data_IF_378005776278
#
_entry.id   IF_378005776278
#
_cell.length_a   1.000
_cell.length_b   1.000
_cell.length_c   1.000
_cell.angle_alpha   90.00
_cell.angle_beta   90.00
_cell.angle_gamma   90.00
#
_symmetry.space_group_name_H-M   'P 1'
#
loop_
_entity.id
_entity.type
_entity.pdbx_description
1 polymer ?
#
# COMPACT_ATOMS: atom_id res chain seq x y z
N UNK A 1 -16.60 -1.18 22.91
CA UNK A 1 -16.01 -0.76 21.78
C UNK A 1 -14.22 -0.72 21.83
N UNK A 2 -14.01 -0.95 20.71
CA UNK A 2 -12.16 -0.21 20.59
C UNK A 2 -12.35 0.38 19.68
N UNK A 3 -11.73 1.51 19.94
CA UNK A 3 -11.35 2.67 19.42
C UNK A 3 -10.01 2.26 18.47
N UNK A 4 -9.91 2.63 16.93
CA UNK A 4 -8.41 2.05 16.54
C UNK A 4 -7.79 3.07 16.47
N UNK A 5 -6.56 3.23 17.59
CA UNK A 5 -6.26 4.45 17.47
C UNK A 5 -4.59 3.88 17.41
N UNK A 6 -3.97 3.12 16.91
CA UNK A 6 -2.72 2.51 16.49
C UNK A 6 -2.56 2.61 14.99
N UNK A 7 -3.25 2.58 14.37
CA UNK A 7 -3.47 3.04 12.99
C UNK A 7 -2.33 3.56 12.40
N UNK A 8 -1.21 3.75 11.66
CA UNK A 8 -0.01 3.74 11.26
C UNK A 8 0.43 3.93 10.12
N UNK A 9 1.15 5.06 9.19
CA UNK A 9 1.25 5.17 8.13
C UNK A 9 2.63 5.06 7.61
N UNK A 10 3.10 4.40 6.60
CA UNK A 10 4.48 4.47 5.89
C UNK A 10 4.22 4.81 4.19
N UNK A 11 5.23 5.24 4.01
CA UNK A 11 5.16 5.66 2.51
C UNK A 11 6.39 5.29 1.42
N UNK A 12 6.01 4.97 0.22
CA UNK A 12 7.10 4.26 -0.75
C UNK A 12 7.03 5.46 -1.73
N UNK A 13 8.78 5.70 -1.83
CA UNK A 13 8.72 6.65 -3.53
C UNK A 13 8.58 6.03 -4.57
N UNK A 14 8.77 6.65 -5.07
CA UNK A 14 8.72 6.42 -6.66
C UNK A 14 9.36 5.79 -7.24
N UNK A 15 9.39 4.62 -8.19
CA UNK A 15 9.81 3.75 -7.97
C UNK A 15 10.87 2.96 -7.55
N UNK A 16 10.15 2.82 -6.50
CA UNK A 16 10.87 2.10 -5.41
C UNK A 16 10.09 0.62 -4.93
N UNK A 17 11.00 0.30 -4.01
CA UNK A 17 10.07 -1.19 -3.38
C UNK A 17 10.21 -1.07 -2.01
N UNK A 18 9.45 -1.28 -0.93
CA UNK A 18 9.93 -0.57 0.00
C UNK A 18 9.15 -1.29 1.07
N UNK A 19 9.43 -2.32 2.42
CA UNK A 19 9.15 -2.94 3.37
C UNK A 19 8.29 -2.31 4.40
N UNK A 20 7.14 -1.55 4.28
CA UNK A 20 7.01 -0.80 5.04
C UNK A 20 6.14 -0.65 6.41
N UNK A 21 6.14 -2.06 6.72
CA UNK A 21 6.37 -3.28 7.82
C UNK A 21 6.77 -4.13 8.23
N UNK A 22 7.10 -4.94 8.91
CA UNK A 22 7.90 -6.25 9.17
C UNK A 22 7.45 -7.07 9.84
N UNK A 23 6.17 -7.35 10.40
CA UNK A 23 5.83 -7.94 11.04
C UNK A 23 3.73 -7.84 10.57
N UNK A 24 3.28 -8.89 11.17
CA UNK A 24 1.88 -8.94 11.03
C UNK A 24 1.06 -8.22 11.15
N UNK A 25 0.12 -7.67 9.80
CA UNK A 25 -0.34 -6.31 10.51
C UNK A 25 -1.77 -6.59 9.47
N UNK A 26 -2.44 -5.35 9.30
CA UNK A 26 -3.33 -4.96 8.20
C UNK A 26 -3.37 -4.28 7.46
N UNK A 27 -3.47 -4.38 6.46
CA UNK A 27 -3.36 -3.05 5.73
C UNK A 27 -4.89 -2.28 5.67
N UNK A 28 -4.94 -0.98 6.40
CA UNK A 28 -6.53 -0.45 6.23
C UNK A 28 -7.29 0.49 4.98
N UNK A 29 -5.86 0.95 4.37
CA UNK A 29 -6.07 1.98 3.21
C UNK A 29 -4.96 2.57 2.67
N UNK A 30 -4.90 3.26 1.68
CA UNK A 30 -3.79 3.65 0.92
C UNK A 30 -4.36 5.29 0.45
N UNK A 31 -3.47 6.21 0.17
CA UNK A 31 -3.47 7.24 -0.56
C UNK A 31 -2.56 7.12 -1.61
N UNK A 32 -2.32 7.02 -3.02
CA UNK A 32 -1.87 6.86 -3.64
C UNK A 32 -1.73 8.14 -4.53
N UNK A 33 -0.82 8.56 -5.28
CA UNK A 33 -0.46 10.01 -5.96
C UNK A 33 0.73 9.69 -6.93
N UNK A 34 -0.17 9.98 -8.61
CA UNK A 34 0.33 9.30 -9.83
C UNK A 34 0.45 10.56 -10.69
N UNK A 35 1.38 10.05 -11.45
CA UNK A 35 1.80 11.57 -12.53
C UNK A 35 1.68 10.77 -13.92
N UNK A 36 1.28 9.48 -14.00
CA UNK A 36 1.42 9.11 -15.36
C UNK A 36 0.71 7.36 -15.50
N UNK A 37 0.57 6.70 -16.05
CA UNK A 37 0.52 5.63 -16.02
C UNK A 37 1.37 4.62 -15.40
N UNK A 38 0.99 3.53 -14.28
CA UNK A 38 1.54 3.08 -13.37
C UNK A 38 1.23 2.08 -12.99
N UNK A 39 1.85 1.01 -12.19
CA UNK A 39 0.89 0.40 -11.12
C UNK A 39 1.98 0.21 -9.77
N UNK A 40 0.78 0.37 -8.62
CA UNK A 40 1.43 0.21 -7.42
C UNK A 40 1.01 -1.22 -6.71
N UNK A 41 1.99 -1.99 -6.72
CA UNK A 41 1.53 -3.45 -5.81
C UNK A 41 1.71 -3.44 -4.16
N UNK A 42 0.58 -4.27 -3.64
CA UNK A 42 1.63 -4.50 -2.12
C UNK A 42 1.31 -6.14 -1.95
N UNK A 43 2.37 -6.47 -1.54
CA UNK A 43 2.37 -7.88 -1.78
C UNK A 43 2.78 -8.50 0.27
N UNK A 44 2.35 -10.01 0.24
CA UNK A 44 2.61 -10.61 1.91
C UNK A 44 4.19 -10.96 1.89
N UNK A 45 4.87 -10.97 2.11
CA UNK A 45 6.44 -12.07 1.94
C UNK A 45 7.33 -11.07 1.32
N UNK A 46 7.36 -9.97 0.93
CA UNK A 46 8.47 -9.27 0.69
C UNK A 46 8.51 -9.45 -1.27
N UNK A 47 9.59 -9.13 -1.97
CA UNK A 47 9.61 -9.29 -3.26
C UNK A 47 8.75 -10.39 -3.97
N UNK A 48 9.04 -11.87 -3.38
CA UNK A 48 8.63 -12.98 -3.87
C UNK A 48 7.26 -13.48 -2.91
N UNK A 49 6.45 -13.15 -2.10
CA UNK A 49 5.39 -12.82 -1.79
C UNK A 49 4.12 -12.74 -2.65
N UNK A 50 2.83 -13.04 -2.18
CA UNK A 50 1.86 -12.51 -2.47
C UNK A 50 1.74 -11.35 -2.83
N UNK A 51 0.86 -11.29 -4.08
CA UNK A 51 -0.01 -10.33 -4.53
C UNK A 51 -1.26 -10.38 -3.90
N UNK A 52 -1.23 -9.04 -2.87
CA UNK A 52 -2.77 -9.13 -1.75
C UNK A 52 -3.25 -7.86 -2.15
N UNK A 53 -2.67 -6.90 -3.48
CA UNK A 53 -3.82 -5.86 -3.90
C UNK A 53 -2.38 -5.36 -4.85
N UNK A 54 -3.54 -4.67 -5.88
CA UNK A 54 -2.96 -3.82 -7.10
C UNK A 54 -3.46 -2.76 -7.52
N UNK A 55 -2.97 -1.71 -8.04
CA UNK A 55 -3.53 -0.71 -8.66
C UNK A 55 -2.86 0.08 -9.95
N UNK A 56 -3.56 0.19 -10.88
CA UNK A 56 -3.36 0.13 -11.99
C UNK A 56 -3.63 2.06 -12.49
N UNK A 57 -2.86 2.89 -12.45
CA UNK A 57 -3.26 4.33 -12.47
C UNK A 57 -3.29 4.62 -14.05
N UNK A 58 -4.29 5.54 -14.64
CA UNK A 58 -4.36 5.79 -15.59
C UNK A 58 -3.42 6.72 -16.00
N UNK A 59 -2.87 7.34 -17.41
CA UNK A 59 -2.37 7.65 -17.92
C UNK A 59 -2.00 10.09 -17.31
N UNK A 60 -3.56 10.16 -16.65
CA UNK A 60 -3.43 11.13 -16.75
C UNK A 60 -3.30 11.25 -14.61
N UNK A 61 -2.62 12.65 -14.58
CA UNK A 61 -1.76 12.81 -12.88
C UNK A 61 -3.17 12.89 -12.53
N UNK A 62 -2.71 12.49 -10.96
CA UNK A 62 -3.97 12.18 -9.99
C UNK A 62 -3.89 11.37 -8.91
N UNK A 63 -4.84 12.06 -7.85
CA UNK A 63 -4.50 10.89 -6.69
C UNK A 63 -5.35 10.28 -6.28
N UNK A 64 -5.67 8.50 -5.85
CA UNK A 64 -6.80 7.88 -5.06
C UNK A 64 -6.53 8.09 -3.77
N UNK A 65 -7.79 7.98 -3.25
CA UNK A 65 -7.72 6.84 -1.67
C UNK A 65 -8.65 5.84 -1.63
N UNK A 66 -7.88 4.93 -1.57
CA UNK A 66 -8.47 3.58 -1.54
C UNK A 66 -8.92 3.29 0.14
N UNK A 67 -9.63 3.07 0.20
CA UNK A 67 -10.48 2.55 1.56
C UNK A 67 -11.12 1.20 1.56
N UNK A 68 -10.17 0.12 2.78
CA UNK A 68 -10.39 -1.26 2.37
C UNK A 68 -11.44 -1.19 3.45
N UNK A 69 -12.53 -1.97 3.28
CA UNK A 69 -13.53 -2.07 4.19
C UNK A 69 -12.85 -3.32 4.82
N UNK A 70 -14.01 -3.31 5.97
CA UNK A 70 -14.02 -3.99 7.56
C UNK A 70 -12.38 -3.80 8.15
N UNK A 71 -11.84 -4.65 8.39
CA UNK A 71 -11.29 -4.89 9.15
C UNK A 71 -9.05 -5.09 8.38
N UNK A 72 -9.73 -5.06 7.16
CA UNK A 72 -8.77 -4.34 6.11
C UNK A 72 -8.00 -5.56 5.88
N UNK A 73 -7.35 -5.60 4.69
CA UNK A 73 -6.25 -6.47 4.51
C UNK A 73 -5.13 -7.66 5.32
N UNK A 74 -5.37 -8.38 5.47
CA UNK A 74 -4.48 -9.06 6.40
C UNK A 74 -3.14 -9.11 5.68
N UNK A 75 -1.77 -9.26 6.16
CA UNK A 75 -0.62 -9.49 5.65
C UNK A 75 -0.12 -10.22 6.83
N UNK A 76 0.65 -11.66 7.08
CA UNK A 76 0.84 -12.17 7.79
C UNK A 76 2.70 -12.09 8.11
N UNK A 77 3.32 -11.72 6.92
CA UNK A 77 4.74 -11.69 7.49
C UNK A 77 4.98 -10.49 7.38
N UNK A 78 4.53 -9.69 6.28
CA UNK A 78 4.98 -8.05 6.38
C UNK A 78 4.48 -7.47 4.89
N UNK A 79 4.52 -6.02 5.31
CA UNK A 79 3.78 -4.98 4.00
C UNK A 79 4.71 -4.53 2.98
N UNK A 80 4.89 -5.42 2.13
CA UNK A 80 5.58 -4.78 0.95
C UNK A 80 5.20 -4.12 -0.21
N UNK A 81 5.65 -2.88 -0.57
CA UNK A 81 4.99 -1.69 -1.17
C UNK A 81 5.95 -1.63 -2.54
N UNK A 82 5.58 -1.82 -3.96
CA UNK A 82 6.13 -1.14 -4.98
C UNK A 82 5.89 -0.64 -5.72
N UNK A 83 6.02 0.48 -5.88
CA UNK A 83 5.82 1.72 -7.13
C UNK A 83 6.63 1.53 -8.05
N UNK A 84 5.92 1.75 -9.37
CA UNK A 84 6.22 1.81 -10.37
C UNK A 84 6.77 3.47 -10.60
N UNK A 85 7.50 4.02 -11.73
CA UNK A 85 7.85 5.50 -11.64
C UNK A 85 6.37 5.96 -12.09
N UNK A 86 6.70 7.40 -11.69
CA UNK A 86 5.26 8.19 -11.51
C UNK A 86 4.54 7.73 -10.33
N UNK A 87 4.58 7.25 -9.66
CA UNK A 87 3.81 6.73 -8.34
C UNK A 87 4.05 7.02 -7.18
N UNK A 88 3.76 7.23 -6.04
CA UNK A 88 4.00 7.47 -4.33
C UNK A 88 3.02 6.75 -4.04
N UNK A 89 3.24 6.19 -2.68
CA UNK A 89 1.93 5.53 -1.83
C UNK A 89 2.49 5.55 -0.14
N UNK A 90 1.51 6.39 0.21
CA UNK A 90 1.34 5.93 1.52
C UNK A 90 0.30 4.83 2.10
N UNK A 91 0.65 4.35 2.89
CA UNK A 91 0.00 3.26 3.56
C UNK A 91 -0.48 2.79 4.91
N UNK A 92 -1.62 2.95 5.05
CA UNK A 92 -2.29 2.86 6.39
C UNK A 92 -2.75 1.48 6.78
N UNK A 93 -1.60 1.30 8.14
CA UNK A 93 -2.00 -0.22 8.22
C UNK A 93 -2.03 -0.09 10.17
N UNK A 94 -2.36 -1.43 11.00
CA UNK A 94 -2.40 -1.26 11.92
C UNK A 94 -2.86 -2.22 12.64
#
# INVERSE_FOLDING_TARGET
MAMQTDVRAGSAAANTSTTVYNNRTRVRGLLISYAGAATVTIKDGGAAGSTIFSFTAPADPGTVNVIIPGEGILCETNVYVTCAANTTAVVFYG
#
